data_IF_285739724527
#
_entry.id   IF_285739724527
#
_cell.length_a   1.000
_cell.length_b   1.000
_cell.length_c   1.000
_cell.angle_alpha   90.00
_cell.angle_beta   90.00
_cell.angle_gamma   90.00
#
_symmetry.space_group_name_H-M   'P 1'
#
loop_
_entity.id
_entity.type
_entity.pdbx_description
1 polymer ?
#
# COMPACT_ATOMS: atom_id res chain seq x y z
N UNK A 1 -48.62 27.10 -13.21
CA UNK A 1 -47.65 26.86 -14.46
C UNK A 1 -45.87 27.23 -14.01
N UNK A 2 -45.38 28.83 -14.03
CA UNK A 2 -43.88 29.36 -13.68
C UNK A 2 -43.83 28.63 -12.10
N UNK A 3 -44.37 28.36 -11.03
CA UNK A 3 -43.91 28.16 -9.76
C UNK A 3 -43.59 26.14 -10.13
N UNK A 4 -44.26 25.24 -10.92
CA UNK A 4 -43.78 24.17 -11.12
C UNK A 4 -42.19 23.66 -11.93
N UNK A 5 -42.06 24.99 -12.71
CA UNK A 5 -40.86 24.94 -13.80
C UNK A 5 -39.41 25.70 -12.68
N UNK A 6 -40.06 26.03 -11.75
CA UNK A 6 -39.00 26.64 -10.43
C UNK A 6 -38.65 25.03 -9.46
N UNK A 7 -39.85 24.66 -9.43
CA UNK A 7 -39.45 23.44 -8.03
C UNK A 7 -38.99 22.44 -9.18
N UNK A 8 -39.12 22.08 -10.20
CA UNK A 8 -38.58 20.97 -11.26
C UNK A 8 -36.97 21.69 -11.74
N UNK A 9 -36.64 22.88 -11.55
CA UNK A 9 -35.28 23.37 -11.84
C UNK A 9 -34.42 23.32 -10.75
N UNK A 10 -35.24 23.34 -9.73
CA UNK A 10 -34.43 23.41 -8.26
C UNK A 10 -34.44 21.63 -7.93
N UNK A 11 -34.99 20.77 -8.06
CA UNK A 11 -34.74 19.30 -8.14
C UNK A 11 -33.84 19.05 -9.21
N UNK A 12 -33.96 19.77 -10.15
CA UNK A 12 -32.85 18.79 -11.43
C UNK A 12 -31.48 19.69 -10.70
N UNK A 13 -31.02 20.58 -10.15
CA UNK A 13 -29.92 21.61 -9.62
C UNK A 13 -29.89 20.29 -8.06
N UNK A 14 -30.50 20.08 -7.44
CA UNK A 14 -30.33 18.92 -6.03
C UNK A 14 -29.89 17.85 -6.59
N UNK A 15 -30.44 16.98 -7.48
CA UNK A 15 -29.68 15.71 -8.32
C UNK A 15 -28.61 16.05 -8.81
N UNK A 16 -28.01 16.81 -9.07
CA UNK A 16 -27.14 17.37 -9.91
C UNK A 16 -25.35 17.90 -9.24
N UNK A 17 -25.81 18.04 -7.62
CA UNK A 17 -25.22 18.00 -6.76
C UNK A 17 -25.04 16.90 -5.68
N UNK A 18 -25.76 16.14 -5.72
CA UNK A 18 -25.56 14.40 -5.44
C UNK A 18 -25.10 13.40 -5.68
N UNK A 19 -24.55 13.78 -7.33
CA UNK A 19 -23.35 12.48 -7.66
C UNK A 19 -22.22 12.45 -7.22
N UNK A 20 -22.68 11.41 -6.41
CA UNK A 20 -21.53 11.10 -5.14
C UNK A 20 -20.34 10.40 -6.68
N UNK A 21 -19.30 10.70 -6.60
CA UNK A 21 -18.07 10.57 -7.40
C UNK A 21 -18.05 8.95 -7.11
N UNK A 22 -18.01 8.71 -8.33
CA UNK A 22 -17.78 6.45 -8.91
C UNK A 22 -16.27 6.32 -8.21
N UNK A 23 -16.80 4.83 -7.50
CA UNK A 23 -15.47 4.35 -7.48
C UNK A 23 -14.23 5.01 -8.02
N UNK A 24 -14.42 4.58 -9.54
CA UNK A 24 -13.13 4.77 -10.11
C UNK A 24 -12.67 5.98 -10.20
N UNK A 25 -13.14 7.02 -9.83
CA UNK A 25 -13.06 8.80 -10.22
C UNK A 25 -12.28 8.64 -8.88
N UNK A 26 -13.31 8.06 -7.87
CA UNK A 26 -12.23 8.52 -6.00
C UNK A 26 -11.16 8.01 -6.13
N UNK A 27 -11.06 6.43 -7.08
CA UNK A 27 -9.51 5.49 -6.94
C UNK A 27 -8.80 6.74 -7.28
N UNK A 28 -9.10 6.83 -8.55
CA UNK A 28 -7.73 7.95 -9.70
C UNK A 28 -7.79 9.23 -8.76
N UNK A 29 -8.18 9.56 -8.31
CA UNK A 29 -8.48 10.78 -7.14
C UNK A 29 -6.95 10.74 -6.64
N UNK A 30 -7.14 10.01 -5.87
CA UNK A 30 -6.15 9.23 -4.74
C UNK A 30 -5.10 8.85 -5.12
N UNK A 31 -4.72 8.14 -6.48
CA UNK A 31 -3.53 7.44 -7.07
C UNK A 31 -3.47 9.19 -8.00
N UNK A 32 -3.57 9.81 -8.17
CA UNK A 32 -3.02 10.68 -8.69
C UNK A 32 -2.90 11.36 -7.27
N UNK A 33 -3.11 12.04 -6.27
CA UNK A 33 -2.66 12.43 -5.06
C UNK A 33 -1.43 11.97 -4.79
N UNK A 34 -1.84 10.64 -4.13
CA UNK A 34 -0.44 10.41 -3.57
C UNK A 34 0.39 9.59 -4.25
N UNK A 35 0.45 9.93 -5.77
CA UNK A 35 1.82 9.69 -6.88
C UNK A 35 2.40 10.88 -6.66
N UNK A 36 1.76 12.08 -6.40
CA UNK A 36 2.46 13.52 -6.49
C UNK A 36 3.24 14.14 -4.93
N UNK A 37 2.60 13.59 -4.34
CA UNK A 37 2.53 14.01 -2.82
C UNK A 37 4.14 13.37 -2.06
N UNK A 38 4.64 14.02 -1.36
CA UNK A 38 5.97 13.45 -0.95
C UNK A 38 5.77 13.31 0.72
N UNK A 39 5.66 12.31 1.56
CA UNK A 39 5.82 12.17 3.10
C UNK A 39 7.14 12.94 3.47
N UNK A 40 6.66 14.24 4.24
CA UNK A 40 7.78 14.88 4.71
C UNK A 40 8.62 14.18 5.56
N UNK A 41 10.12 14.36 5.16
CA UNK A 41 11.28 13.49 5.61
C UNK A 41 11.27 13.43 6.86
N UNK A 42 10.51 13.95 8.00
CA UNK A 42 10.41 14.38 9.25
C UNK A 42 9.25 12.75 9.64
N UNK A 43 8.89 12.53 8.94
CA UNK A 43 8.13 11.25 9.04
C UNK A 43 8.73 9.93 9.34
N UNK A 44 9.85 10.06 8.59
CA UNK A 44 10.45 8.92 8.26
C UNK A 44 12.21 8.47 9.46
N UNK A 45 11.57 9.41 10.11
CA UNK A 45 12.92 9.03 11.65
C UNK A 45 12.23 7.97 12.57
N UNK A 46 10.92 7.52 12.84
CA UNK A 46 10.36 7.16 13.34
C UNK A 46 9.52 5.70 13.99
N UNK A 47 9.09 5.33 12.97
CA UNK A 47 7.99 4.16 12.26
C UNK A 47 7.21 4.45 11.53
N UNK A 48 7.04 5.21 10.43
CA UNK A 48 5.78 5.72 9.59
C UNK A 48 6.07 5.24 8.17
N UNK A 49 6.84 3.60 7.98
CA UNK A 49 6.89 2.91 6.83
C UNK A 49 5.04 3.17 6.29
N UNK A 50 4.84 2.66 7.33
CA UNK A 50 3.03 2.51 7.20
C UNK A 50 2.37 3.81 6.53
N UNK A 51 2.33 4.83 6.78
CA UNK A 51 2.01 5.84 6.21
C UNK A 51 2.53 6.10 4.99
N UNK A 52 3.65 5.84 4.10
CA UNK A 52 4.80 6.18 3.41
C UNK A 52 4.44 5.06 1.59
N UNK A 53 3.66 3.67 2.50
CA UNK A 53 3.31 2.70 1.59
C UNK A 53 2.01 3.60 0.57
N UNK A 54 1.20 4.06 1.49
CA UNK A 54 0.11 4.65 -0.13
C UNK A 54 1.06 5.66 -0.96
N UNK A 55 1.93 6.25 -0.72
CA UNK A 55 2.68 7.28 -1.80
C UNK A 55 3.53 5.79 -2.84
N UNK A 56 4.26 4.69 -2.00
CA UNK A 56 4.73 3.83 -2.98
C UNK A 56 4.17 3.98 -3.63
N UNK A 57 2.96 2.99 -3.14
CA UNK A 57 1.90 2.11 -4.32
C UNK A 57 1.17 2.65 -5.61
N UNK A 58 1.09 4.10 -4.86
CA UNK A 58 -0.09 5.34 -5.82
C UNK A 58 1.48 5.42 -7.01
N UNK A 59 2.66 5.34 -7.38
CA UNK A 59 3.71 5.44 -7.86
C UNK A 59 4.16 4.29 -8.37
N UNK A 60 3.87 3.34 -7.88
CA UNK A 60 4.02 1.97 -8.77
C UNK A 60 3.07 1.67 -9.07
N UNK A 61 1.77 1.42 -8.93
CA UNK A 61 0.60 1.65 -9.92
C UNK A 61 0.38 3.19 -11.00
N UNK A 62 0.32 3.85 -10.74
CA UNK A 62 0.17 5.09 -12.18
C UNK A 62 1.86 4.93 -12.67
N UNK A 63 2.71 4.49 -12.42
CA UNK A 63 4.29 4.15 -13.13
C UNK A 63 5.04 5.82 -12.87
N UNK A 64 4.53 6.49 -12.06
CA UNK A 64 4.97 7.92 -12.05
C UNK A 64 6.31 7.84 -10.71
N UNK A 65 6.91 8.86 -11.03
CA UNK A 65 8.19 8.29 -10.04
C UNK A 65 8.63 7.30 -9.30
N UNK A 66 8.61 5.79 -9.97
CA UNK A 66 9.17 4.51 -9.95
C UNK A 66 10.66 4.42 -9.40
N UNK A 67 11.54 5.62 -9.65
CA UNK A 67 12.81 5.45 -8.39
C UNK A 67 12.54 5.46 -7.31
N UNK A 68 11.38 7.06 -7.18
CA UNK A 68 11.63 7.27 -6.08
C UNK A 68 10.52 6.16 -4.69
N UNK A 69 9.73 5.62 -5.53
CA UNK A 69 9.33 4.11 -4.56
C UNK A 69 9.86 3.21 -4.58
N UNK A 70 10.93 2.91 -5.31
CA UNK A 70 12.11 1.53 -5.05
C UNK A 70 12.99 2.18 -4.26
N UNK A 71 13.60 3.08 -4.00
CA UNK A 71 14.41 3.84 -3.16
C UNK A 71 13.93 3.87 -1.69
N UNK A 72 12.36 3.90 -1.64
CA UNK A 72 11.83 3.67 -0.23
C UNK A 72 11.59 2.43 -0.24
N UNK A 73 11.25 1.56 -0.67
CA UNK A 73 10.83 -0.21 -0.80
C UNK A 73 12.29 -0.36 -0.49
N UNK A 74 13.28 -0.11 -0.68
CA UNK A 74 15.10 -0.28 -0.31
C UNK A 74 15.13 -0.14 0.81
N UNK A 75 14.70 1.10 1.56
CA UNK A 75 15.31 2.09 2.81
C UNK A 75 14.47 0.99 3.67
N UNK A 76 13.42 0.61 3.69
CA UNK A 76 12.53 -0.24 3.96
C UNK A 76 13.01 -1.63 4.35
N UNK A 77 13.22 -2.41 3.78
CA UNK A 77 14.55 -3.76 3.87
C UNK A 77 15.40 -3.29 4.36
N UNK A 78 16.10 -2.03 4.76
CA UNK A 78 17.25 -1.85 6.02
C UNK A 78 16.64 -1.05 7.44
N UNK A 79 15.23 -0.59 7.59
CA UNK A 79 15.27 0.09 8.72
C UNK A 79 14.42 -1.06 9.76
N UNK A 80 14.51 -0.90 11.27
CA UNK A 80 14.16 -1.88 12.09
C UNK A 80 13.48 -1.00 12.92
N UNK A 81 12.61 -1.36 13.90
CA UNK A 81 11.85 -2.74 13.91
C UNK A 81 10.87 -2.73 12.66
N UNK A 82 10.36 -4.17 12.56
CA UNK A 82 9.88 -4.14 11.42
C UNK A 82 8.88 -5.10 12.05
N UNK A 83 7.08 -4.90 12.21
CA UNK A 83 5.80 -5.02 12.37
C UNK A 83 5.29 -5.60 11.84
N UNK A 84 4.30 -6.69 11.94
CA UNK A 84 3.15 -6.86 11.22
C UNK A 84 2.62 -6.06 10.25
N UNK A 85 2.63 -4.72 10.29
CA UNK A 85 1.99 -4.09 9.39
C UNK A 85 2.87 -3.77 7.97
N UNK A 86 4.18 -3.56 8.91
CA UNK A 86 5.38 -3.59 7.83
C UNK A 86 5.55 -5.09 6.88
N UNK A 87 5.34 -6.36 7.15
CA UNK A 87 5.22 -7.32 6.98
C UNK A 87 4.46 -7.33 5.96
N UNK A 88 3.12 -7.40 6.01
CA UNK A 88 2.31 -7.32 5.22
C UNK A 88 2.33 -6.28 4.06
N UNK A 89 2.77 -5.18 4.50
CA UNK A 89 2.70 -4.14 3.11
C UNK A 89 3.79 -5.06 2.24
N UNK A 90 4.59 -5.14 2.93
CA UNK A 90 6.05 -5.03 1.91
C UNK A 90 5.84 -6.56 1.24
N UNK A 91 5.22 -7.54 1.45
CA UNK A 91 4.72 -8.61 0.81
C UNK A 91 3.68 -8.23 -0.18
N UNK A 92 2.52 -7.79 0.15
CA UNK A 92 1.58 -7.36 -0.86
C UNK A 92 2.56 -6.37 -1.94
N UNK A 93 2.80 -5.84 -1.58
CA UNK A 93 3.91 -4.94 -2.74
C UNK A 93 4.81 -5.23 -3.72
N UNK A 94 5.59 -6.63 -3.10
CA UNK A 94 6.29 -7.42 -3.91
C UNK A 94 5.59 -8.37 -4.40
N UNK A 95 4.60 -8.71 -4.08
CA UNK A 95 3.74 -9.77 -5.47
C UNK A 95 3.36 -9.05 -6.02
N UNK A 96 2.76 -7.47 -6.02
CA UNK A 96 1.58 -6.75 -6.70
C UNK A 96 2.89 -6.39 -7.89
N UNK A 97 3.94 -5.93 -7.60
CA UNK A 97 5.06 -4.71 -8.48
C UNK A 97 6.20 -5.78 -8.49
N UNK A 98 7.03 -7.03 -8.47
CA UNK A 98 7.90 -7.37 -8.38
C UNK A 98 8.81 -7.33 -9.61
N UNK A 99 7.71 -7.42 -10.85
CA UNK A 99 7.99 -7.47 -12.51
C UNK A 99 9.24 -6.05 -12.50
N UNK A 100 8.86 -5.07 -11.33
CA UNK A 100 9.80 -3.59 -11.92
C UNK A 100 11.02 -3.72 -10.64
N UNK A 101 10.92 -4.46 -9.89
CA UNK A 101 11.96 -4.51 -8.92
C UNK A 101 13.37 -4.76 -8.97
N UNK A 102 14.03 -4.20 -9.32
CA UNK A 102 15.59 -4.33 -9.52
C UNK A 102 15.99 -5.83 -8.80
N UNK A 103 17.22 -6.77 -9.44
CA UNK A 103 17.15 -7.67 -8.91
C UNK A 103 17.70 -8.12 -6.95
N UNK A 104 18.65 -6.87 -7.09
CA UNK A 104 18.94 -6.70 -5.74
C UNK A 104 18.27 -6.58 -4.80
N UNK A 105 17.08 -5.46 -4.70
CA UNK A 105 15.62 -5.25 -4.01
C UNK A 105 15.18 -6.40 -3.68
N UNK A 106 14.94 -7.24 -5.19
CA UNK A 106 13.81 -8.52 -5.26
C UNK A 106 15.28 -9.87 -3.89
N UNK A 107 16.18 -9.33 -3.86
CA UNK A 107 17.30 -10.16 -2.96
C UNK A 107 16.82 -9.88 -1.43
N UNK A 108 16.76 -8.61 -1.49
CA UNK A 108 16.72 -7.76 -0.05
C UNK A 108 15.48 -8.60 0.60
N UNK A 109 14.40 -8.11 -0.39
CA UNK A 109 12.63 -8.45 0.45
C UNK A 109 12.75 -9.59 0.76
N UNK A 110 13.19 -10.92 -0.47
CA UNK A 110 13.30 -11.75 0.09
C UNK A 110 13.89 -12.19 1.47
N UNK A 111 15.14 -11.78 1.36
CA UNK A 111 16.21 -12.26 2.91
C UNK A 111 15.32 -11.55 4.09
N UNK A 112 14.36 -10.13 3.82
CA UNK A 112 14.10 -9.67 5.08
C UNK A 112 12.78 -10.58 5.15
N UNK A 113 12.03 -10.83 4.19
CA UNK A 113 10.64 -11.56 4.57
C UNK A 113 10.83 -12.94 5.20
N UNK A 114 11.98 -14.07 4.71
CA UNK A 114 11.95 -15.25 4.81
C UNK A 114 12.62 -15.33 6.59
N UNK A 115 13.35 -14.28 6.87
CA UNK A 115 13.91 -14.16 8.00
C UNK A 115 12.91 -13.65 9.69
N UNK A 116 11.99 -13.56 9.38
CA UNK A 116 10.37 -12.80 10.33
C UNK A 116 9.77 -14.12 10.84
N UNK A 117 9.74 -13.96 12.20
CA UNK A 117 8.71 -14.80 12.47
C UNK A 117 7.26 -14.89 12.83
N UNK A 118 6.99 -15.59 11.68
CA UNK A 118 5.47 -15.06 11.59
C UNK A 118 4.14 -15.66 12.47
N UNK A 119 5.37 -16.70 13.05
CA UNK A 119 4.64 -17.35 14.91
C UNK A 119 4.29 -16.95 16.25
N UNK A 120 4.90 -15.54 15.85
CA UNK A 120 5.00 -14.44 16.94
C UNK A 120 3.68 -14.26 17.35
N UNK A 121 3.31 -14.19 18.52
CA UNK A 121 2.33 -13.54 19.28
C UNK A 121 1.94 -12.28 19.44
N UNK A 122 1.33 -11.90 18.42
CA UNK A 122 0.82 -10.31 18.46
C UNK A 122 -0.14 -10.11 19.14
N UNK A 123 -0.18 -8.64 19.52
CA UNK A 123 -0.95 -8.28 21.15
C UNK A 123 -2.48 -8.38 21.07
N UNK A 124 -3.13 -8.49 19.78
CA UNK A 124 -4.29 -8.75 19.58
C UNK A 124 -4.71 -9.68 18.24
N UNK A 125 -5.81 -10.12 18.06
CA UNK A 125 -6.52 -11.15 16.96
C UNK A 125 -5.70 -10.81 15.69
N UNK A 126 -6.23 -9.65 15.34
CA UNK A 126 -5.69 -8.59 14.26
C UNK A 126 -4.47 -8.56 13.80
N UNK A 127 -3.82 -8.81 14.76
CA UNK A 127 -2.15 -8.56 14.78
C UNK A 127 -1.85 -9.93 14.52
N UNK A 128 -2.10 -11.12 15.00
CA UNK A 128 -1.56 -12.22 15.03
C UNK A 128 -2.26 -12.79 13.11
N UNK A 129 -4.01 -11.85 12.96
CA UNK A 129 -3.79 -12.10 11.66
C UNK A 129 -3.00 -11.95 10.37
N UNK A 130 -2.77 -10.63 11.00
CA UNK A 130 -1.84 -9.79 9.85
C UNK A 130 -0.42 -10.83 9.14
N UNK A 131 0.08 -10.93 10.91
CA UNK A 131 1.09 -12.12 10.24
C UNK A 131 1.52 -12.81 9.87
N UNK A 132 0.06 -13.48 10.04
CA UNK A 132 -0.12 -15.08 9.20
C UNK A 132 -0.55 -14.84 8.38
N UNK A 133 -1.15 -13.82 7.93
CA UNK A 133 -1.15 -13.40 6.40
C UNK A 133 -0.52 -13.31 5.71
N UNK A 134 0.85 -12.72 6.15
CA UNK A 134 2.08 -11.72 5.28
C UNK A 134 2.68 -13.43 5.52
N UNK A 135 3.12 -14.54 6.44
CA UNK A 135 3.43 -15.33 6.10
C UNK A 135 3.33 -16.45 5.04
N UNK A 136 2.28 -16.37 4.89
CA UNK A 136 1.32 -17.77 3.78
C UNK A 136 1.49 -16.64 2.32
N UNK A 137 1.92 -15.51 2.44
CA UNK A 137 2.18 -14.74 1.29
C UNK A 137 3.39 -15.15 0.83
N UNK A 138 4.12 -14.69 1.88
CA UNK A 138 5.46 -15.05 1.75
C UNK A 138 5.80 -16.09 1.29
N UNK A 139 5.23 -17.36 1.95
CA UNK A 139 5.40 -18.90 1.31
C UNK A 139 5.31 -19.08 -0.05
N UNK A 140 3.83 -18.12 -0.10
CA UNK A 140 3.47 -18.01 -2.25
C UNK A 140 4.85 -17.13 -2.78
N UNK A 141 5.31 -16.17 -2.22
CA UNK A 141 5.84 -15.48 -2.75
C UNK A 141 7.26 -16.55 -3.17
N UNK A 142 7.76 -17.40 -1.90
CA UNK A 142 9.52 -17.79 -2.20
C UNK A 142 9.07 -19.24 -1.91
N UNK A 143 8.60 -20.05 -2.81
CA UNK A 143 8.18 -21.13 -2.31
C UNK A 143 9.28 -22.45 -1.94
N UNK A 144 10.12 -22.07 -1.84
CA UNK A 144 11.60 -22.53 -1.10
C UNK A 144 11.91 -22.01 0.07
N UNK A 145 11.23 -21.20 0.62
CA UNK A 145 11.32 -21.16 2.11
C UNK A 145 10.91 -22.29 3.06
N UNK A 146 11.73 -22.23 3.74
CA UNK A 146 11.40 -23.18 4.34
C UNK A 146 11.86 -24.91 4.51
N UNK A 147 11.98 -24.79 3.00
CA UNK A 147 12.81 -26.27 2.45
C UNK A 147 14.35 -26.45 3.44
N UNK A 148 14.61 -27.05 4.31
CA UNK A 148 15.68 -27.45 4.46
C UNK A 148 16.33 -28.01 3.99
N UNK A 149 17.55 -27.52 3.38
CA UNK A 149 18.90 -28.12 2.44
C UNK A 149 19.11 -29.14 3.27
#
# INVERSE_FOLDING_TARGET
>A
MKKLLILLAFAFLFLSLTSASSFDERKKYLLDYYSKARPNDQYWGDNDIKTAMGFVLARLETKKDVKYALNMLNRMQEDAPFDMFDCHQNIDAYLRFQSVYPKELKEKVRKRMTSEDYLADGSTENHRLMFKTAGYLTALAFPDWGKAD
#
